data_IF_910349452307
#
_entry.id   IF_910349452307
#
_cell.length_a   1.000
_cell.length_b   1.000
_cell.length_c   1.000
_cell.angle_alpha   90.00
_cell.angle_beta   90.00
_cell.angle_gamma   90.00
#
_symmetry.space_group_name_H-M   'P 1'
#
loop_
_entity.id
_entity.type
_entity.pdbx_description
1 polymer ?
#
# COMPACT_ATOMS: atom_id res chain seq x y z
N UNK A 1 3.30 2.45 -18.52
CA UNK A 1 3.12 2.47 -17.34
C UNK A 1 4.41 3.03 -16.32
N UNK A 2 4.29 3.25 -14.76
CA UNK A 2 5.70 3.76 -14.73
C UNK A 2 6.33 2.06 -14.48
N UNK A 3 7.97 2.56 -14.42
CA UNK A 3 8.67 2.17 -13.99
C UNK A 3 9.18 1.45 -12.57
N UNK A 4 9.16 0.18 -12.31
CA UNK A 4 9.66 0.06 -10.75
C UNK A 4 10.05 1.18 -9.95
N UNK A 5 11.60 1.51 -10.65
CA UNK A 5 11.88 2.82 -9.99
C UNK A 5 11.20 3.89 -10.20
N UNK A 6 10.10 4.66 -10.70
CA UNK A 6 8.90 5.44 -10.61
C UNK A 6 7.49 4.97 -9.33
N UNK A 7 7.73 3.89 -9.88
CA UNK A 7 6.57 3.29 -8.65
C UNK A 7 7.54 3.50 -7.15
N UNK A 8 8.64 3.50 -6.92
CA UNK A 8 9.43 3.41 -5.70
C UNK A 8 9.95 4.99 -5.31
N UNK A 9 10.00 6.18 -6.13
CA UNK A 9 9.81 7.31 -5.94
C UNK A 9 8.83 7.59 -5.55
N UNK A 10 7.28 7.32 -6.18
CA UNK A 10 6.17 7.78 -5.70
C UNK A 10 5.72 7.30 -4.07
N UNK A 11 6.24 5.73 -3.99
CA UNK A 11 5.95 5.24 -2.64
C UNK A 11 6.91 6.03 -1.53
N UNK A 12 8.12 6.73 -2.07
CA UNK A 12 8.80 7.36 -0.94
C UNK A 12 8.54 8.65 -0.77
N UNK A 13 7.80 9.74 -1.63
CA UNK A 13 6.96 10.48 -1.58
C UNK A 13 5.77 10.90 -1.26
N UNK A 14 4.85 9.55 -1.16
CA UNK A 14 4.01 9.01 -0.12
C UNK A 14 4.16 9.29 1.24
N UNK A 15 5.15 8.26 1.54
CA UNK A 15 5.59 8.29 3.00
C UNK A 15 6.02 9.17 3.37
N UNK A 16 6.95 10.29 2.99
CA UNK A 16 7.19 11.57 3.27
C UNK A 16 6.09 12.31 3.87
N UNK A 17 5.13 12.56 2.81
CA UNK A 17 3.45 12.91 2.80
C UNK A 17 3.01 12.06 4.20
N UNK A 18 2.47 11.10 4.28
CA UNK A 18 1.96 10.59 5.39
C UNK A 18 2.99 11.06 6.86
N UNK A 19 4.39 11.27 7.07
CA UNK A 19 5.26 11.19 7.72
C UNK A 19 4.53 12.98 8.58
N UNK A 20 3.79 13.64 7.51
CA UNK A 20 3.53 15.05 8.27
C UNK A 20 2.03 15.23 8.22
N UNK A 21 1.28 14.13 7.80
CA UNK A 21 -0.08 14.53 7.95
C UNK A 21 -0.70 13.95 9.32
N UNK A 22 -1.21 15.23 10.05
CA UNK A 22 -1.39 15.13 11.43
C UNK A 22 -2.77 14.25 11.61
N UNK A 23 -2.55 13.64 13.23
CA UNK A 23 -3.57 12.90 13.61
C UNK A 23 -5.15 13.34 13.54
N UNK A 24 -5.29 14.12 13.76
CA UNK A 24 -6.65 15.00 13.22
C UNK A 24 -7.13 14.48 11.74
N UNK A 25 -6.51 13.93 11.33
CA UNK A 25 -7.05 13.62 9.54
C UNK A 25 -6.26 12.05 9.40
N UNK A 26 -7.31 11.25 10.06
CA UNK A 26 -7.04 9.77 9.93
C UNK A 26 -7.94 9.04 8.60
N UNK A 27 -8.59 10.15 8.47
CA UNK A 27 -9.01 9.62 6.68
C UNK A 27 -7.69 10.00 5.21
N UNK A 28 -7.30 10.88 6.11
CA UNK A 28 -5.90 11.32 5.10
C UNK A 28 -5.41 10.01 5.57
N UNK A 29 -4.70 9.78 6.54
CA UNK A 29 -3.60 8.85 6.94
C UNK A 29 -4.43 7.37 6.00
N UNK A 30 -5.28 7.14 6.14
CA UNK A 30 -5.53 5.73 5.69
C UNK A 30 -5.57 5.97 4.45
N UNK A 31 -6.07 6.94 3.14
CA UNK A 31 -5.96 7.21 2.25
C UNK A 31 -4.68 7.07 1.41
N UNK A 32 -3.77 7.83 2.29
CA UNK A 32 -2.06 7.72 1.79
C UNK A 32 -1.15 6.41 2.08
N UNK A 33 -1.86 5.98 2.89
CA UNK A 33 -1.21 4.35 3.43
C UNK A 33 -1.45 3.43 2.37
N UNK A 34 -2.99 3.42 2.11
CA UNK A 34 -3.07 2.48 0.64
C UNK A 34 -2.71 3.02 -0.72
N UNK A 35 -2.31 4.53 -0.53
CA UNK A 35 -1.76 4.88 -1.87
C UNK A 35 -0.21 4.59 -1.63
N UNK A 36 0.33 4.42 -0.45
CA UNK A 36 1.85 3.86 -0.51
C UNK A 36 1.68 2.15 -1.02
N UNK A 37 0.96 1.87 -0.39
CA UNK A 37 0.29 0.31 -0.21
C UNK A 37 0.62 0.15 -2.19
N UNK A 38 -0.16 0.72 -2.88
CA UNK A 38 -0.64 0.93 -4.46
C UNK A 38 0.27 0.66 -5.13
N UNK A 39 1.57 1.64 -4.66
CA UNK A 39 3.31 2.30 -5.01
C UNK A 39 3.63 1.03 -5.11
N UNK A 40 4.04 0.28 -3.87
CA UNK A 40 4.63 -1.15 -3.30
C UNK A 40 4.27 -1.94 -4.15
N UNK A 41 2.90 -2.50 -4.71
CA UNK A 41 2.86 -3.54 -5.13
C UNK A 41 3.02 -3.23 -6.40
N UNK A 42 2.27 -2.52 -7.35
CA UNK A 42 2.65 -1.95 -8.65
C UNK A 42 4.19 -1.63 -9.15
N UNK A 43 5.21 -1.75 -8.10
CA UNK A 43 6.69 -1.88 -8.65
C UNK A 43 7.39 -3.23 -8.39
N UNK A 44 6.45 -4.39 -7.56
CA UNK A 44 6.92 -5.54 -7.66
C UNK A 44 5.98 -6.16 -9.14
N UNK A 45 4.86 -5.91 -9.30
CA UNK A 45 4.84 -6.21 -10.46
C UNK A 45 5.18 -5.78 -11.99
N UNK A 46 5.58 -4.23 -11.59
CA UNK A 46 6.66 -3.78 -13.24
C UNK A 46 7.80 -4.71 -12.88
N UNK A 47 8.31 -5.06 -11.77
CA UNK A 47 9.97 -6.09 -11.46
C UNK A 47 9.77 -7.21 -12.05
N UNK A 48 8.30 -7.42 -12.37
CA UNK A 48 7.53 -9.03 -13.24
C UNK A 48 7.29 -8.72 -14.50
N UNK A 49 7.75 -7.73 -15.52
CA UNK A 49 7.33 -7.19 -16.46
C UNK A 49 5.71 -6.89 -16.90
N UNK A 50 5.36 -7.09 -15.30
CA UNK A 50 3.50 -6.82 -15.66
C UNK A 50 3.11 -5.42 -14.82
N UNK A 51 1.60 -5.48 -14.80
CA UNK A 51 1.34 -3.95 -14.32
C UNK A 51 -0.40 -4.26 -13.99
N UNK A 52 -1.21 -2.96 -13.14
CA UNK A 52 -2.43 -3.40 -13.16
C UNK A 52 -3.03 -2.19 -13.71
N UNK A 53 -3.92 -1.79 -14.51
CA UNK A 53 -4.50 -1.05 -15.10
C UNK A 53 -5.37 -0.16 -13.98
N UNK A 54 -6.33 -0.93 -13.11
CA UNK A 54 -7.66 -0.41 -12.20
C UNK A 54 -7.35 -1.08 -10.67
N UNK A 55 -8.16 -0.99 -9.69
CA UNK A 55 -8.08 -1.54 -8.31
C UNK A 55 -8.19 -2.83 -8.83
N UNK A 56 -9.24 -3.62 -9.82
CA UNK A 56 -9.83 -4.73 -9.58
C UNK A 56 -8.74 -5.72 -10.35
N UNK A 57 -7.74 -5.54 -11.22
CA UNK A 57 -6.65 -5.77 -11.69
C UNK A 57 -5.28 -6.26 -10.93
N UNK A 58 -5.46 -5.17 -10.22
CA UNK A 58 -4.53 -5.02 -8.88
C UNK A 58 -4.87 -6.29 -7.81
N UNK A 59 -5.93 -6.11 -7.30
CA UNK A 59 -6.95 -7.13 -6.98
C UNK A 59 -6.61 -8.91 -6.46
N UNK A 60 -6.86 -8.70 -8.44
CA UNK A 60 -6.89 -10.07 -9.09
C UNK A 60 -4.68 -10.18 -8.59
N UNK A 61 -4.49 -9.49 -9.06
CA UNK A 61 -2.54 -9.79 -8.93
C UNK A 61 -2.04 -10.03 -7.71
N UNK A 62 -2.30 -9.16 -6.60
CA UNK A 62 -2.14 -9.24 -5.48
C UNK A 62 -2.57 -11.20 -4.85
N UNK A 63 -4.13 -11.09 -5.01
CA UNK A 63 -4.38 -12.55 -4.56
C UNK A 63 -3.88 -13.83 -5.38
N UNK A 64 -3.28 -13.76 -6.94
CA UNK A 64 -2.69 -14.77 -7.31
C UNK A 64 -1.08 -14.62 -7.34
N UNK A 65 -0.70 -13.45 -6.82
CA UNK A 65 1.31 -13.49 -7.27
C UNK A 65 1.69 -13.58 -6.02
N UNK A 66 0.77 -12.77 -4.96
CA UNK A 66 1.08 -12.58 -3.63
C UNK A 66 0.12 -12.78 -2.45
N UNK A 67 -0.37 -14.41 -2.38
CA UNK A 67 -1.43 -14.82 -1.78
C UNK A 67 -1.02 -13.95 -0.10
N UNK A 68 0.08 -14.36 0.08
CA UNK A 68 0.77 -13.51 1.64
C UNK A 68 0.24 -12.32 1.72
N UNK A 69 0.11 -11.57 1.19
CA UNK A 69 -0.08 -10.23 1.41
C UNK A 69 -1.79 -9.70 0.81
N UNK A 70 -2.33 -10.99 0.52
CA UNK A 70 -3.98 -10.46 -0.09
C UNK A 70 -4.71 -10.45 0.93
N UNK A 71 -4.45 -10.75 2.49
CA UNK A 71 -5.51 -9.68 4.07
C UNK A 71 -4.82 -8.91 4.09
N UNK A 72 -3.87 -8.26 4.21
CA UNK A 72 -3.27 -6.79 4.17
C UNK A 72 -3.53 -5.90 3.17
N UNK A 73 -3.35 -6.17 2.15
CA UNK A 73 -3.45 -5.52 0.98
C UNK A 73 -5.09 -5.34 0.89
N UNK A 74 -5.96 -6.12 1.17
CA UNK A 74 -7.66 -6.03 1.30
C UNK A 74 -8.11 -5.06 2.55
N UNK A 75 -7.22 -5.24 3.59
CA UNK A 75 -7.67 -4.27 4.76
C UNK A 75 -7.09 -2.80 4.16
N UNK A 76 -6.20 -2.36 3.79
CA UNK A 76 -5.48 -1.60 2.90
C UNK A 76 -6.56 -1.06 1.78
N UNK A 77 -7.30 -1.45 0.81
CA UNK A 77 -8.13 -1.60 -0.03
C UNK A 77 -9.66 -0.94 0.23
N UNK A 78 -10.37 -1.74 1.73
CA UNK A 78 -11.64 -1.25 1.69
C UNK A 78 -11.70 -0.21 2.73
N UNK A 79 -10.53 0.08 3.72
CA UNK A 79 -10.39 1.31 4.11
C UNK A 79 -10.42 2.04 3.73
N UNK A 80 -9.46 2.63 2.99
CA UNK A 80 -9.58 3.56 1.69
C UNK A 80 -11.00 3.94 1.07
N UNK A 81 -11.58 2.67 0.81
CA UNK A 81 -13.48 3.04 0.17
C UNK A 81 -13.88 3.74 1.33
N UNK A 82 -13.68 2.81 2.24
CA UNK A 82 -14.59 3.04 3.90
C UNK A 82 -14.72 4.89 3.60
N UNK A 83 -13.25 5.57 4.04
CA UNK A 83 -12.73 7.08 3.87
C UNK A 83 -13.21 8.10 3.30
N UNK A 84 -13.18 7.28 1.87
CA UNK A 84 -13.00 7.92 0.83
C UNK A 84 -14.57 8.21 0.41
N UNK A 85 -15.69 7.37 0.72
CA UNK A 85 -17.00 6.87 -0.19
C UNK A 85 -18.13 6.81 0.76
N UNK A 86 -17.91 6.74 2.26
CA UNK A 86 -18.48 6.03 3.03
C UNK A 86 -18.94 7.32 3.86
N UNK A 87 -20.08 7.47 4.56
CA UNK A 87 -20.39 8.83 5.29
C UNK A 87 -19.82 8.66 7.03
N UNK A 88 -19.60 10.21 7.61
CA UNK A 88 -18.85 9.88 8.88
C UNK A 88 -19.09 9.09 9.70
N UNK A 89 -20.09 8.46 9.82
CA UNK A 89 -20.64 7.24 10.52
C UNK A 89 -19.36 5.90 10.41
N UNK A 90 -19.04 5.83 9.58
CA UNK A 90 -17.56 4.83 9.82
C UNK A 90 -16.48 4.63 9.28
N UNK A 91 -15.97 6.27 9.60
CA UNK A 91 -14.73 6.62 10.07
C UNK A 91 -14.30 6.08 10.89
N UNK A 92 -12.96 5.41 10.62
CA UNK A 92 -11.95 4.80 11.48
C UNK A 92 -11.45 5.78 12.49
N UNK A 93 -11.46 5.14 13.89
CA UNK A 93 -10.58 5.80 14.80
C UNK A 93 -9.04 6.26 14.68
N UNK A 94 -8.24 6.94 14.53
CA UNK A 94 -7.09 7.15 14.46
C UNK A 94 -5.90 6.11 15.34
N UNK A 95 -6.72 5.32 16.46
CA UNK A 95 -6.30 4.49 16.81
C UNK A 95 -5.78 2.78 16.07
N UNK A 96 -7.05 3.25 15.31
CA UNK A 96 -7.15 1.96 14.38
C UNK A 96 -6.62 2.16 13.11
N UNK A 97 -7.09 3.43 12.87
CA UNK A 97 -5.32 3.64 11.50
C UNK A 97 -3.90 3.60 11.98
N UNK A 98 -3.52 4.01 12.93
CA UNK A 98 -2.26 4.25 13.10
C UNK A 98 -1.90 2.31 13.26
N UNK A 99 -2.48 1.92 14.16
CA UNK A 99 -2.07 0.52 15.24
C UNK A 99 -2.28 -0.60 13.72
N UNK A 100 -3.38 -0.38 13.51
CA UNK A 100 -3.92 -1.71 12.57
C UNK A 100 -3.59 -1.26 11.26
N UNK A 101 -3.79 -0.11 10.50
CA UNK A 101 -3.85 0.00 9.17
C UNK A 101 -2.45 0.08 8.79
N UNK A 102 -1.56 1.10 9.22
CA UNK A 102 -0.02 1.95 9.19
C UNK A 102 0.89 0.83 9.60
N UNK A 103 1.26 0.49 10.92
CA UNK A 103 2.08 -0.48 11.55
C UNK A 103 2.02 -1.64 11.17
N UNK A 104 0.71 -2.34 10.87
CA UNK A 104 0.53 -3.53 10.51
C UNK A 104 0.23 -3.94 8.97
N UNK A 105 -0.55 -3.74 8.46
CA UNK A 105 -1.36 -3.82 7.13
C UNK A 105 0.06 -3.33 5.98
N UNK A 106 0.18 -1.92 6.05
CA UNK A 106 1.51 -1.30 5.20
C UNK A 106 2.80 -1.90 5.45
N UNK A 107 2.94 -2.09 6.75
CA UNK A 107 4.62 -2.36 7.27
C UNK A 107 4.59 -3.68 6.53
N UNK A 108 3.29 -4.64 6.61
CA UNK A 108 3.77 -6.14 5.68
C UNK A 108 3.71 -5.88 4.73
N UNK A 109 3.38 -5.09 3.76
CA UNK A 109 3.13 -4.67 2.20
C UNK A 109 4.53 -4.63 2.12
N UNK A 110 5.21 -3.57 2.97
CA UNK A 110 6.51 -2.79 2.48
C UNK A 110 7.56 -3.88 2.92
N UNK A 111 7.50 -4.76 4.20
CA UNK A 111 8.07 -5.68 4.37
C UNK A 111 8.54 -6.46 3.22
N UNK A 112 7.46 -7.15 2.73
CA UNK A 112 6.82 -8.23 1.59
C UNK A 112 8.10 -7.53 0.49
N UNK A 113 7.50 -6.25 0.00
CA UNK A 113 7.80 -5.59 -1.17
C UNK A 113 9.62 -5.47 -0.88
N UNK A 114 10.17 -4.99 -0.09
CA UNK A 114 11.84 -4.54 0.28
C UNK A 114 12.33 -6.82 -0.24
N UNK A 115 11.61 -7.38 0.84
CA UNK A 115 11.76 -8.85 0.80
C UNK A 115 12.01 -9.24 -0.84
N UNK A 116 11.29 -8.77 -1.65
CA UNK A 116 10.92 -9.50 -3.07
C UNK A 116 11.43 -8.77 -4.52
N UNK A 117 11.98 -7.61 -3.98
CA UNK A 117 12.73 -6.47 -4.61
C UNK A 117 13.56 -7.00 -5.21
N UNK A 118 14.18 -6.75 -6.65
CA UNK A 118 15.67 -7.37 -7.22
C UNK A 118 16.92 -6.91 -6.20
N UNK A 119 16.95 -5.55 -5.19
CA UNK A 119 17.82 -5.01 -4.64
C UNK A 119 17.56 -5.76 -3.37
N UNK A 120 16.65 -5.88 -3.02
CA UNK A 120 17.11 -6.87 -1.52
C UNK A 120 17.20 -7.78 -1.88
N UNK A 121 16.97 -8.86 -2.91
CA UNK A 121 17.93 -10.00 -3.25
C UNK A 121 19.51 -9.91 -3.20
N UNK A 122 19.82 -9.05 -4.01
CA UNK A 122 21.30 -9.05 -4.11
C UNK A 122 22.11 -8.55 -3.24
N UNK A 123 21.51 -7.88 -1.23
CA UNK A 123 22.01 -7.92 -0.13
C UNK A 123 21.77 -9.27 0.45
N UNK A 124 21.49 -10.14 -0.06
CA UNK A 124 21.17 -11.56 0.81
C UNK A 124 22.57 -13.02 -0.38
N UNK A 125 22.55 -12.47 -1.18
CA UNK A 125 23.84 -13.29 -1.85
C UNK A 125 25.17 -12.59 -1.81
#
# INVERSE_FOLDING_TARGET
MPSAAEHREKCERHRQFLAIVPDEFPDWLATVAFYIGVEAIEMMLAERGAHSRDHHERNQAVKRQFPSLNASWHTLYNMSLDVRYLTADHFPTIGEVRSQLIDRKLAHVLSFARAHSAEGKRLKA
#
